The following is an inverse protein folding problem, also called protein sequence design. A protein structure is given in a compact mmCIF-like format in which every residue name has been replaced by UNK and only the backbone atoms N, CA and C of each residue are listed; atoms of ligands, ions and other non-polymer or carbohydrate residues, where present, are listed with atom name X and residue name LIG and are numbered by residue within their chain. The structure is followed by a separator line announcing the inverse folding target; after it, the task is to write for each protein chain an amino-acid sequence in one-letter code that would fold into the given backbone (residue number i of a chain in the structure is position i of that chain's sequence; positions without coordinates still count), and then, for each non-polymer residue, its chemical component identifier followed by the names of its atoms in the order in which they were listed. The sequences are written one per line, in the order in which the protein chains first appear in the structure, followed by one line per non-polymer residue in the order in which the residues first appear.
data_IF_201968639769
#
_entry.id   IF_201968639769
#
_cell.length_a   1.000
_cell.length_b   1.000
_cell.length_c   1.000
_cell.angle_alpha   90.00
_cell.angle_beta   90.00
_cell.angle_gamma   90.00
#
_symmetry.space_group_name_H-M   'P 1'
#
loop_
_entity.id
_entity.type
_entity.pdbx_description
1 polymer ?
#
# COMPACT_ATOMS: atom_id res chain seq x y z
N UNK A 1 -14.78 -15.25 -55.98
CA UNK A 1 -14.35 -13.48 -55.18
C UNK A 1 -13.80 -13.70 -53.88
N UNK A 2 -14.03 -14.69 -53.05
CA UNK A 2 -13.36 -14.53 -51.73
C UNK A 2 -11.79 -15.14 -51.79
N UNK A 3 -11.21 -15.72 -52.98
CA UNK A 3 -9.74 -16.50 -52.69
C UNK A 3 -8.94 -15.06 -52.96
N UNK A 4 -9.62 -13.95 -53.70
CA UNK A 4 -8.56 -12.88 -54.16
C UNK A 4 -8.47 -11.81 -52.98
N UNK A 5 -9.15 -11.36 -51.96
CA UNK A 5 -9.73 -10.86 -51.01
C UNK A 5 -8.51 -11.93 -49.38
N UNK A 6 -8.67 -12.85 -49.64
CA UNK A 6 -7.96 -13.41 -48.78
C UNK A 6 -5.87 -13.03 -49.06
N UNK A 7 -5.64 -13.46 -50.53
CA UNK A 7 -4.46 -13.13 -51.14
C UNK A 7 -3.87 -11.48 -50.93
N UNK A 8 -4.95 -10.38 -51.28
CA UNK A 8 -4.15 -9.02 -50.60
C UNK A 8 -4.62 -8.85 -49.38
N UNK A 9 -5.58 -9.70 -48.01
CA UNK A 9 -4.86 -9.47 -46.75
C UNK A 9 -3.96 -10.14 -46.33
N UNK A 10 -3.19 -11.33 -47.02
CA UNK A 10 -1.65 -11.97 -46.61
C UNK A 10 -0.96 -10.87 -47.01
N UNK A 11 -0.83 -10.42 -47.90
CA UNK A 11 0.28 -9.31 -48.52
C UNK A 11 0.10 -8.11 -47.95
N UNK A 12 -0.69 -7.19 -47.16
CA UNK A 12 -0.33 -6.26 -46.48
C UNK A 12 -0.10 -6.72 -45.20
N UNK A 13 -0.24 -8.16 -44.77
CA UNK A 13 0.29 -8.51 -43.87
C UNK A 13 1.52 -8.73 -43.80
N UNK A 14 1.95 -9.01 -44.53
CA UNK A 14 3.84 -8.75 -44.99
C UNK A 14 4.13 -7.70 -45.05
N UNK A 15 3.79 -6.84 -45.55
CA UNK A 15 4.39 -5.53 -45.42
C UNK A 15 4.61 -4.47 -44.47
N UNK A 16 3.68 -5.22 -43.57
CA UNK A 16 3.72 -4.48 -42.24
C UNK A 16 4.63 -5.15 -41.31
N UNK A 17 4.81 -6.35 -41.52
CA UNK A 17 5.39 -7.34 -40.98
C UNK A 17 6.97 -6.59 -41.09
N UNK A 18 7.29 -6.51 -42.36
CA UNK A 18 8.74 -5.81 -43.00
C UNK A 18 8.84 -4.68 -42.81
N UNK A 19 8.36 -3.17 -42.47
CA UNK A 19 8.31 -2.50 -41.96
C UNK A 19 8.71 -1.88 -40.83
N UNK A 20 8.07 -3.18 -39.62
CA UNK A 20 8.72 -3.14 -38.72
C UNK A 20 10.14 -3.82 -38.14
N UNK A 21 10.98 -4.37 -38.99
CA UNK A 21 12.06 -4.79 -38.87
C UNK A 21 13.01 -3.81 -39.43
N UNK A 22 12.83 -2.61 -39.93
CA UNK A 22 13.46 -1.36 -40.28
C UNK A 22 13.77 -0.51 -39.48
N UNK A 23 12.58 -0.35 -38.33
CA UNK A 23 12.74 0.87 -37.64
C UNK A 23 13.40 0.34 -36.27
N UNK A 24 13.69 -1.11 -36.35
CA UNK A 24 14.41 -1.48 -35.10
C UNK A 24 15.94 -1.79 -34.54
N UNK A 25 16.20 -1.53 -36.49
CA UNK A 25 17.75 -1.21 -37.02
C UNK A 25 18.35 0.69 -37.05
N UNK A 26 17.16 1.16 -36.95
CA UNK A 26 17.86 2.99 -36.74
C UNK A 26 17.96 2.94 -35.20
N UNK A 27 17.59 2.37 -34.55
CA UNK A 27 17.53 2.80 -32.97
C UNK A 27 18.95 2.10 -31.65
N UNK A 28 20.00 1.28 -32.35
CA UNK A 28 21.02 0.82 -32.13
C UNK A 28 22.20 1.13 -32.46
N UNK A 29 22.08 2.29 -33.68
CA UNK A 29 23.52 3.00 -33.42
C UNK A 29 24.06 4.71 -33.08
N UNK A 30 23.42 4.72 -31.76
CA UNK A 30 23.64 5.54 -30.99
C UNK A 30 25.11 4.67 -30.54
N UNK A 31 26.10 5.10 -31.50
CA UNK A 31 27.81 4.92 -31.24
C UNK A 31 27.83 5.70 -29.51
N UNK A 32 28.02 4.53 -28.10
CA UNK A 32 29.00 5.31 -27.28
C UNK A 32 30.11 5.20 -27.95
N UNK A 33 30.85 6.54 -28.72
CA UNK A 33 31.86 6.51 -28.03
C UNK A 33 32.63 6.37 -26.70
N UNK A 34 33.03 5.00 -26.35
CA UNK A 34 33.37 5.10 -24.82
C UNK A 34 34.77 5.65 -25.26
N UNK A 35 35.70 5.77 -26.38
CA UNK A 35 36.78 6.67 -25.90
C UNK A 35 36.03 7.92 -25.61
N UNK A 36 35.51 8.70 -26.00
CA UNK A 36 35.14 10.09 -25.27
C UNK A 36 34.62 10.42 -23.71
N UNK A 37 34.13 9.22 -23.46
CA UNK A 37 34.22 8.81 -21.87
C UNK A 37 35.09 8.50 -21.07
N UNK A 38 36.11 7.83 -21.59
CA UNK A 38 37.66 8.09 -21.01
C UNK A 38 38.60 9.22 -21.80
N UNK A 39 38.13 10.04 -21.95
CA UNK A 39 38.85 11.23 -22.36
C UNK A 39 38.19 12.09 -21.31
N UNK A 40 37.04 12.01 -21.42
CA UNK A 40 36.81 13.13 -20.32
C UNK A 40 36.82 12.05 -18.87
N UNK A 41 36.80 11.51 -18.38
CA UNK A 41 37.53 10.79 -17.29
C UNK A 41 38.92 11.51 -17.17
N UNK A 42 39.82 11.41 -18.45
CA UNK A 42 41.36 11.30 -18.19
C UNK A 42 41.33 12.66 -18.21
N UNK A 43 40.75 14.11 -18.65
CA UNK A 43 40.76 15.76 -18.46
C UNK A 43 39.92 15.45 -16.98
N UNK A 44 39.07 15.33 -16.50
CA UNK A 44 38.67 15.29 -14.93
C UNK A 44 40.01 15.15 -14.06
N UNK A 45 40.56 13.57 -14.30
CA UNK A 45 42.01 13.46 -13.44
C UNK A 45 42.58 14.68 -13.47
N UNK A 46 43.32 14.84 -14.58
CA UNK A 46 44.50 15.85 -15.08
C UNK A 46 43.63 17.07 -14.30
N UNK A 47 42.80 18.09 -14.48
CA UNK A 47 41.81 18.62 -13.91
C UNK A 47 42.28 18.68 -12.15
N UNK A 48 41.83 17.68 -11.51
CA UNK A 48 42.09 17.38 -10.36
C UNK A 48 43.60 17.42 -9.91
N UNK A 49 44.18 16.96 -10.31
CA UNK A 49 46.20 16.90 -10.23
C UNK A 49 46.29 18.63 -10.39
N UNK A 50 46.08 18.93 -11.32
CA UNK A 50 47.18 20.63 -11.45
C UNK A 50 46.12 21.15 -10.33
N UNK A 51 44.87 21.05 -10.11
CA UNK A 51 44.33 21.89 -8.63
C UNK A 51 45.16 21.58 -7.34
N UNK A 52 46.27 20.67 -7.18
CA UNK A 52 47.18 21.25 -6.64
C UNK A 52 48.23 21.84 -5.98
N UNK A 53 47.35 23.16 -6.57
CA UNK A 53 48.12 24.43 -5.88
C UNK A 53 47.56 24.62 -4.57
N UNK A 54 48.89 24.26 -3.81
CA UNK A 54 48.56 24.46 -1.80
C UNK A 54 47.20 24.47 -1.81
N UNK A 55 47.08 23.04 -0.99
CA UNK A 55 45.81 22.76 -0.59
C UNK A 55 46.54 23.69 1.05
N UNK A 56 45.83 24.90 1.25
CA UNK A 56 46.09 25.84 2.69
C UNK A 56 45.14 24.71 3.56
N UNK A 57 46.10 24.26 4.33
CA UNK A 57 46.30 23.56 5.61
C UNK A 57 46.06 24.43 6.67
N UNK A 58 46.04 25.67 6.61
CA UNK A 58 45.21 26.21 7.79
C UNK A 58 43.66 26.32 7.84
N UNK A 59 43.02 25.22 8.92
CA UNK A 59 42.20 24.84 9.67
C UNK A 59 40.84 25.52 9.31
N UNK A 60 40.11 25.02 8.05
CA UNK A 60 38.76 25.96 7.93
C UNK A 60 38.46 26.61 8.96
N UNK A 61 38.29 27.77 8.16
CA UNK A 61 37.67 28.73 9.41
C UNK A 61 36.20 28.73 9.51
N UNK A 62 35.83 27.91 10.81
CA UNK A 62 34.51 28.30 11.64
C UNK A 62 34.35 29.47 11.50
N UNK A 63 34.03 30.01 10.80
CA UNK A 63 33.38 31.64 11.36
C UNK A 63 31.87 30.61 12.29
N UNK A 64 32.08 30.96 13.94
CA UNK A 64 31.70 30.51 14.40
C UNK A 64 30.03 31.65 14.25
N UNK A 65 29.04 30.72 13.88
CA UNK A 65 27.91 30.95 13.73
C UNK A 65 27.59 31.61 15.02
N UNK A 66 26.68 33.09 14.70
CA UNK A 66 26.51 34.07 15.81
C UNK A 66 25.22 33.66 15.90
N UNK A 67 24.90 33.43 17.05
CA UNK A 67 23.37 32.84 17.16
C UNK A 67 22.05 33.91 17.11
N UNK A 68 22.66 35.03 16.28
CA UNK A 68 21.74 35.60 16.15
C UNK A 68 20.98 35.95 14.81
N UNK A 69 20.83 34.72 13.98
CA UNK A 69 20.41 34.53 13.14
C UNK A 69 18.73 34.26 13.18
N UNK A 70 18.31 33.77 13.84
CA UNK A 70 16.50 33.50 13.48
C UNK A 70 15.91 34.06 12.62
N UNK A 71 15.75 35.34 12.46
CA UNK A 71 15.03 35.76 11.16
C UNK A 71 15.36 35.34 10.34
N UNK A 72 17.18 34.85 9.75
CA UNK A 72 17.49 34.58 8.39
C UNK A 72 16.95 32.97 8.41
N UNK A 73 16.99 32.43 9.44
CA UNK A 73 17.17 31.12 8.98
C UNK A 73 14.96 31.22 8.84
N UNK A 74 14.43 31.86 9.70
CA UNK A 74 13.03 31.85 9.30
C UNK A 74 12.83 32.34 8.02
N UNK A 75 13.28 33.22 7.72
CA UNK A 75 12.78 33.67 5.87
C UNK A 75 13.66 32.30 4.63
N UNK A 76 14.50 31.92 5.32
CA UNK A 76 14.53 30.43 4.57
C UNK A 76 13.96 29.89 4.30
N UNK A 77 13.52 29.23 5.57
CA UNK A 77 12.37 27.95 5.60
C UNK A 77 11.23 28.14 5.14
N UNK A 78 10.70 29.92 5.27
CA UNK A 78 9.36 30.38 4.85
C UNK A 78 9.94 30.38 3.19
N UNK A 79 10.63 30.79 2.55
CA UNK A 79 11.19 30.96 0.97
C UNK A 79 11.32 28.69 0.48
N UNK A 80 11.51 28.07 1.49
CA UNK A 80 12.10 26.81 1.30
C UNK A 80 9.93 26.12 1.04
N UNK A 81 9.55 26.42 1.83
CA UNK A 81 8.27 26.50 2.21
C UNK A 81 6.98 26.76 0.73
N UNK A 82 7.69 27.70 0.35
CA UNK A 82 6.84 28.70 -0.60
C UNK A 82 7.22 27.95 -1.64
N UNK A 83 8.10 27.41 -2.37
CA UNK A 83 8.66 26.86 -3.15
C UNK A 83 8.24 25.34 -3.09
N UNK A 84 8.26 25.14 -2.57
CA UNK A 84 7.72 23.28 -1.63
C UNK A 84 6.37 23.42 -2.49
N UNK A 85 5.55 24.70 -1.96
CA UNK A 85 3.99 24.26 -2.48
C UNK A 85 4.02 24.68 -3.76
N UNK A 86 5.03 25.62 -4.52
CA UNK A 86 5.05 26.04 -5.52
C UNK A 86 5.19 24.93 -6.86
N UNK A 87 5.84 24.15 -6.23
CA UNK A 87 6.27 22.77 -7.07
C UNK A 87 4.99 21.62 -7.24
N UNK A 88 4.33 21.98 -5.86
CA UNK A 88 3.21 20.84 -5.44
C UNK A 88 2.20 21.59 -6.29
N UNK A 89 1.71 23.19 -6.62
CA UNK A 89 0.81 23.41 -7.63
C UNK A 89 1.04 23.33 -9.14
N UNK A 90 2.74 23.33 -9.49
CA UNK A 90 2.45 22.65 -10.92
C UNK A 90 2.53 20.95 -10.90
N UNK A 91 3.17 20.42 -10.46
CA UNK A 91 2.69 19.34 -10.48
C UNK A 91 1.27 18.95 -10.74
N UNK A 92 0.15 19.47 -10.22
CA UNK A 92 -1.38 19.33 -9.82
C UNK A 92 -1.75 20.34 -11.15
N UNK A 93 -1.26 21.04 -11.66
CA UNK A 93 -1.72 21.75 -12.30
C UNK A 93 -1.23 21.05 -14.22
N UNK A 94 0.11 20.81 -14.11
CA UNK A 94 0.89 19.41 -15.53
C UNK A 94 -0.48 18.08 -15.13
N UNK A 95 -0.89 17.84 -14.33
CA UNK A 95 -1.68 16.47 -14.07
C UNK A 95 -2.82 16.71 -15.20
N UNK A 96 -2.69 17.54 -16.10
CA UNK A 96 -4.02 17.67 -16.60
C UNK A 96 -5.38 18.07 -16.56
N UNK A 97 -6.00 18.27 -16.48
CA UNK A 97 -7.67 18.83 -16.07
C UNK A 97 -8.38 17.90 -16.15
N UNK A 98 -8.98 17.57 -14.89
CA UNK A 98 -9.64 16.86 -14.44
C UNK A 98 -10.66 15.89 -15.70
N UNK A 99 -11.05 16.60 -17.01
CA UNK A 99 -11.66 16.05 -17.83
C UNK A 99 -10.55 15.29 -19.03
N UNK A 100 -9.43 15.90 -19.28
CA UNK A 100 -8.63 15.18 -20.08
C UNK A 100 -7.38 13.44 -18.55
N UNK A 101 -8.22 13.74 -17.21
CA UNK A 101 -7.51 12.81 -16.60
C UNK A 101 -8.74 11.40 -16.97
N UNK A 102 -10.29 12.27 -16.72
CA UNK A 102 -11.53 10.80 -17.06
C UNK A 102 -11.11 9.91 -18.24
N UNK A 103 -10.58 10.74 -19.48
CA UNK A 103 -10.61 10.31 -21.08
C UNK A 103 -9.29 8.60 -20.68
N UNK A 104 -8.25 8.62 -19.51
CA UNK A 104 -7.51 7.97 -19.08
C UNK A 104 -8.21 7.04 -18.19
N UNK A 105 -8.41 5.79 -18.70
CA UNK A 105 -9.33 4.32 -18.13
C UNK A 105 -8.46 3.95 -17.04
N UNK A 106 -7.06 4.14 -16.51
CA UNK A 106 -5.99 3.41 -15.93
C UNK A 106 -5.66 4.86 -15.06
N UNK A 107 -5.93 6.37 -14.91
CA UNK A 107 -5.58 7.21 -14.40
C UNK A 107 -6.66 7.29 -13.00
N UNK A 108 -5.80 6.47 -11.45
CA UNK A 108 -5.68 5.98 -10.50
C UNK A 108 -6.70 7.37 -9.46
N UNK A 109 -6.75 8.77 -10.04
CA UNK A 109 -7.31 9.98 -9.69
C UNK A 109 -8.45 10.04 -10.30
N UNK A 110 -9.11 9.25 -11.21
CA UNK A 110 -10.29 10.05 -12.23
C UNK A 110 -10.57 8.56 -11.87
N UNK A 111 -10.61 7.42 -12.00
CA UNK A 111 -10.85 6.42 -11.31
C UNK A 111 -10.21 5.52 -10.21
N UNK A 112 -10.80 6.10 -9.08
CA UNK A 112 -10.16 5.32 -8.10
C UNK A 112 -10.22 3.56 -7.30
N UNK A 113 -11.44 3.40 -8.44
CA UNK A 113 -11.59 1.70 -7.90
C UNK A 113 -10.61 1.22 -8.81
N UNK A 114 -9.99 1.55 -9.69
CA UNK A 114 -8.71 0.69 -10.52
C UNK A 114 -7.53 0.77 -9.70
N UNK A 115 -7.63 1.71 -8.56
CA UNK A 115 -6.36 1.41 -7.17
C UNK A 115 -6.35 -0.03 -6.46
N UNK A 116 -7.98 -0.52 -6.38
CA UNK A 116 -8.02 -1.80 -5.65
C UNK A 116 -8.32 -3.02 -6.11
N UNK A 117 -7.81 -3.04 -7.74
CA UNK A 117 -7.96 -4.42 -8.81
C UNK A 117 -7.09 -5.05 -8.18
N UNK A 118 -7.31 -6.02 -7.79
CA UNK A 118 -5.73 -7.44 -8.39
C UNK A 118 -5.76 -7.39 -10.08
N UNK A 119 -4.72 -7.75 -10.16
CA UNK A 119 -4.14 -8.42 -11.49
C UNK A 119 -4.98 -9.21 -12.01
N UNK A 120 -6.05 -9.63 -13.10
CA UNK A 120 -6.34 -10.38 -13.47
C UNK A 120 -8.32 -10.51 -13.47
N UNK A 121 -8.50 -9.20 -12.42
CA UNK A 121 -10.32 -8.94 -12.04
C UNK A 121 -10.65 -8.07 -13.33
N UNK A 122 -11.52 -8.68 -13.54
CA UNK A 122 -12.62 -8.11 -14.83
C UNK A 122 -13.86 -6.87 -14.11
N UNK A 123 -13.86 -5.90 -15.04
CA UNK A 123 -14.83 -4.97 -14.24
C UNK A 123 -16.02 -5.34 -14.16
N UNK A 124 -16.73 -6.72 -14.63
CA UNK A 124 -18.17 -6.94 -13.92
C UNK A 124 -18.04 -7.54 -13.22
N UNK A 125 -16.88 -8.02 -12.22
CA UNK A 125 -17.27 -8.74 -10.91
C UNK A 125 -16.61 -7.80 -9.78
N UNK A 126 -16.13 -6.44 -10.12
CA UNK A 126 -15.70 -5.68 -9.31
C UNK A 126 -16.68 -5.03 -8.18
N UNK A 127 -17.25 -5.43 -6.99
CA UNK A 127 -18.51 -5.10 -6.15
C UNK A 127 -17.98 -3.63 -5.76
N UNK A 128 -16.63 -3.20 -6.01
CA UNK A 128 -16.81 -1.81 -5.29
C UNK A 128 -17.14 -0.62 -6.51
N UNK A 129 -17.08 -1.29 -8.15
CA UNK A 129 -17.61 -0.30 -8.93
C UNK A 129 -19.41 -0.20 -9.01
N UNK A 130 -20.12 -1.34 -8.47
CA UNK A 130 -21.68 -1.07 -8.13
C UNK A 130 -21.82 0.06 -6.95
N UNK A 131 -21.02 -0.06 -6.14
CA UNK A 131 -20.85 0.40 -4.62
C UNK A 131 -20.69 2.50 -5.07
N UNK A 132 -19.51 2.86 -5.96
CA UNK A 132 -19.40 4.14 -6.55
C UNK A 132 -20.41 4.41 -7.43
N UNK A 133 -20.96 3.48 -8.21
CA UNK A 133 -21.68 4.08 -9.37
C UNK A 133 -23.07 4.04 -8.24
N UNK A 134 -22.96 3.20 -7.87
CA UNK A 134 -24.65 3.72 -6.42
C UNK A 134 -24.61 5.41 -5.72
N UNK A 135 -23.36 5.57 -5.02
CA UNK A 135 -22.65 6.84 -4.29
C UNK A 135 -23.18 7.93 -5.63
N UNK A 136 -22.53 7.61 -6.81
CA UNK A 136 -22.67 8.35 -8.02
C UNK A 136 -24.18 8.89 -8.45
N UNK A 137 -24.64 8.02 -8.79
CA UNK A 137 -26.10 8.45 -9.20
C UNK A 137 -26.98 9.08 -7.84
N UNK A 138 -26.50 8.77 -6.45
CA UNK A 138 -27.43 9.55 -5.40
C UNK A 138 -27.17 10.78 -5.42
N UNK A 139 -25.68 11.40 -5.43
CA UNK A 139 -25.16 12.73 -5.91
C UNK A 139 -26.11 13.56 -7.35
N UNK A 140 -26.64 12.93 -8.24
CA UNK A 140 -27.11 13.61 -9.28
C UNK A 140 -28.43 13.87 -9.52
N UNK A 141 -29.60 12.87 -8.69
CA UNK A 141 -30.58 12.80 -8.15
C UNK A 141 -30.79 14.20 -7.17
N UNK A 142 -30.88 15.15 -7.40
CA UNK A 142 -30.83 16.52 -6.46
C UNK A 142 -32.16 16.53 -5.73
N UNK A 143 -32.96 14.88 -5.29
CA UNK A 143 -34.15 14.57 -3.97
C UNK A 143 -33.14 14.64 -2.67
N UNK A 144 -33.60 15.76 -2.03
CA UNK A 144 -33.43 15.86 -0.60
C UNK A 144 -33.14 14.35 0.25
N UNK A 145 -31.40 14.13 0.39
CA UNK A 145 -31.39 12.76 0.96
C UNK A 145 -32.23 12.85 2.24
N UNK A 146 -33.13 12.02 2.66
CA UNK A 146 -33.88 11.72 4.05
C UNK A 146 -32.79 10.49 4.12
N UNK A 147 -31.97 10.85 5.23
CA UNK A 147 -31.44 10.80 5.87
C UNK A 147 -31.45 9.44 6.93
N UNK A 148 -32.78 9.82 7.13
CA UNK A 148 -32.93 8.70 8.70
C UNK A 148 -33.39 7.50 7.60
N UNK A 149 -33.96 7.27 6.55
CA UNK A 149 -34.52 6.52 6.15
C UNK A 149 -33.40 5.63 5.57
N UNK A 150 -31.62 5.83 4.99
CA UNK A 150 -31.09 4.98 5.08
C UNK A 150 -29.96 4.66 6.20
N UNK A 151 -30.25 5.25 7.70
CA UNK A 151 -29.96 4.76 9.07
C UNK A 151 -30.73 3.92 9.65
N UNK A 152 -32.09 3.44 8.94
CA UNK A 152 -33.20 2.72 9.60
C UNK A 152 -32.49 1.58 8.55
N UNK A 153 -32.29 1.78 7.43
CA UNK A 153 -32.05 0.34 6.33
C UNK A 153 -30.55 -0.57 6.90
N UNK A 154 -29.62 0.75 7.31
CA UNK A 154 -28.07 0.34 7.86
C UNK A 154 -28.46 -0.82 9.81
N UNK A 155 -29.15 0.00 10.56
CA UNK A 155 -29.59 -0.41 11.65
C UNK A 155 -30.61 -2.38 10.96
N UNK A 156 -31.62 -2.11 9.98
CA UNK A 156 -32.02 -3.85 9.96
C UNK A 156 -30.54 -4.67 9.41
N UNK A 157 -29.58 -3.75 8.92
CA UNK A 157 -28.49 -4.79 8.16
C UNK A 157 -27.47 -5.39 9.76
N UNK A 158 -27.01 -4.50 10.33
CA UNK A 158 -26.73 -4.89 11.53
C UNK A 158 -27.06 -5.87 12.56
N UNK A 159 -28.62 -6.01 12.74
CA UNK A 159 -29.16 -7.10 12.95
C UNK A 159 -29.70 -8.60 12.23
N UNK A 160 -29.07 -8.54 11.20
CA UNK A 160 -28.81 -9.94 10.62
C UNK A 160 -27.28 -10.44 11.00
N UNK A 161 -27.38 -11.04 11.54
CA UNK A 161 -26.07 -11.70 12.94
C UNK A 161 -25.09 -12.90 11.81
N UNK A 162 -25.75 -12.77 10.30
CA UNK A 162 -25.17 -14.42 9.27
C UNK A 162 -23.82 -13.87 9.14
N UNK A 163 -23.24 -12.42 8.77
CA UNK A 163 -21.65 -12.11 8.31
C UNK A 163 -20.70 -11.86 9.37
N UNK A 164 -20.90 -12.50 10.68
CA UNK A 164 -19.93 -12.47 11.60
C UNK A 164 -19.61 -13.67 11.22
N UNK A 165 -20.10 -14.78 11.12
CA UNK A 165 -19.48 -16.67 10.75
C UNK A 165 -18.89 -16.58 9.74
N UNK A 166 -19.07 -15.58 8.68
CA UNK A 166 -18.33 -15.46 7.47
C UNK A 166 -16.71 -15.45 7.46
N UNK A 167 -16.51 -14.53 8.05
CA UNK A 167 -15.21 -14.14 8.88
C UNK A 167 -14.47 -15.28 9.75
N UNK A 168 -15.32 -16.04 10.94
CA UNK A 168 -14.98 -16.70 11.62
C UNK A 168 -14.84 -18.14 10.55
N UNK A 169 -15.44 -18.60 9.84
CA UNK A 169 -15.05 -19.65 8.72
C UNK A 169 -13.85 -19.37 8.00
N UNK A 170 -13.99 -17.96 7.48
CA UNK A 170 -12.40 -17.66 6.63
C UNK A 170 -11.04 -17.62 7.55
N UNK A 171 -10.63 -17.67 8.71
CA UNK A 171 -10.00 -17.48 9.64
C UNK A 171 -9.75 -19.12 9.78
N UNK A 172 -10.85 -19.81 10.04
CA UNK A 172 -10.73 -21.55 10.50
C UNK A 172 -10.26 -22.31 9.76
N UNK A 173 -10.26 -21.73 7.83
CA UNK A 173 -10.00 -22.69 6.81
C UNK A 173 -8.37 -21.76 6.25
N UNK A 174 -7.82 -21.06 7.04
CA UNK A 174 -6.22 -20.38 6.71
C UNK A 174 -5.57 -21.31 7.64
N UNK A 175 -5.89 -20.95 8.61
CA UNK A 175 -5.35 -21.98 10.08
C UNK A 175 -5.33 -23.39 9.93
N UNK A 176 -6.36 -24.24 9.24
CA UNK A 176 -6.04 -25.63 8.83
C UNK A 176 -4.78 -25.95 8.27
N UNK A 177 -4.63 -24.91 6.95
CA UNK A 177 -3.17 -25.05 6.04
C UNK A 177 -1.87 -25.12 6.61
N UNK A 178 -1.64 -24.31 8.07
CA UNK A 178 -0.60 -24.61 9.04
C UNK A 178 -0.18 -25.37 10.03
N UNK A 179 -1.12 -26.08 10.08
CA UNK A 179 -1.05 -27.63 11.05
C UNK A 179 0.06 -28.60 10.58
N UNK A 180 1.16 -28.17 10.63
CA UNK A 180 2.29 -28.67 10.90
C UNK A 180 2.83 -29.03 12.03
N UNK A 181 2.99 -29.03 13.44
CA UNK A 181 3.73 -29.38 14.66
C UNK A 181 3.43 -28.44 15.60
N UNK A 182 2.49 -27.53 15.58
CA UNK A 182 2.52 -26.58 17.54
C UNK A 182 0.49 -27.17 17.40
N UNK A 183 0.39 -28.25 18.08
CA UNK A 183 -0.50 -27.96 19.13
C UNK A 183 -0.87 -27.88 20.91
N UNK A 184 -1.19 -26.70 20.31
CA UNK A 184 -0.86 -25.42 22.07
C UNK A 184 -2.07 -26.53 22.75
N UNK A 185 -1.93 -27.03 24.04
CA UNK A 185 -2.86 -27.49 25.29
C UNK A 185 -3.82 -25.81 25.40
N UNK A 186 -4.67 -25.41 24.64
CA UNK A 186 -5.21 -24.87 24.59
C UNK A 186 -6.49 -24.88 25.97
N UNK A 187 -6.51 -23.51 27.20
CA UNK A 187 -7.50 -23.96 28.05
C UNK A 187 -9.03 -23.96 27.69
N UNK A 188 -9.93 -24.50 27.69
CA UNK A 188 -10.97 -24.85 28.03
C UNK A 188 -12.02 -23.99 29.04
N UNK A 189 -12.80 -22.97 28.92
CA UNK A 189 -13.60 -22.91 30.03
C UNK A 189 -14.78 -22.75 29.68
N UNK A 190 -15.77 -23.00 30.75
CA UNK A 190 -17.18 -23.26 30.93
C UNK A 190 -17.60 -21.66 31.30
N UNK A 191 -16.99 -21.05 31.64
CA UNK A 191 -18.04 -20.06 32.64
C UNK A 191 -18.13 -18.37 31.76
N UNK A 192 -18.72 -17.36 32.19
CA UNK A 192 -18.49 -16.44 31.54
C UNK A 192 -18.40 -15.24 32.81
N UNK A 193 -17.73 -15.62 34.00
CA UNK A 193 -17.98 -14.49 35.28
C UNK A 193 -16.29 -14.14 34.72
N UNK A 194 -15.76 -13.21 35.53
CA UNK A 194 -15.12 -12.21 35.87
C UNK A 194 -13.63 -12.95 35.63
N UNK A 195 -13.61 -13.97 37.05
CA UNK A 195 -12.79 -14.95 37.57
C UNK A 195 -11.95 -15.43 36.17
N UNK A 196 -12.76 -15.90 35.20
CA UNK A 196 -12.87 -16.69 33.69
C UNK A 196 -11.54 -16.57 33.44
N UNK A 197 -11.77 -14.73 33.04
CA UNK A 197 -11.17 -13.68 32.16
C UNK A 197 -9.62 -13.90 32.76
N UNK A 198 -9.43 -13.67 34.32
CA UNK A 198 -8.08 -13.21 34.83
C UNK A 198 -7.23 -14.87 34.23
N UNK A 199 -7.91 -15.76 34.72
CA UNK A 199 -7.34 -17.17 34.58
C UNK A 199 -7.04 -17.54 33.48
N UNK A 200 -7.76 -17.05 32.17
CA UNK A 200 -7.83 -17.32 30.60
C UNK A 200 -6.37 -16.14 30.35
N UNK A 201 -5.92 -14.78 30.53
CA UNK A 201 -5.48 -14.08 30.49
C UNK A 201 -3.90 -15.11 31.19
N UNK A 202 -3.94 -15.40 32.30
CA UNK A 202 -2.49 -16.35 32.77
C UNK A 202 -2.47 -17.44 31.92
N UNK A 203 -3.16 -18.01 31.48
CA UNK A 203 -2.94 -19.22 30.87
C UNK A 203 -2.26 -19.12 29.72
N UNK A 204 -2.69 -17.70 29.06
CA UNK A 204 -2.06 -17.27 27.76
C UNK A 204 -0.81 -16.48 27.64
N UNK A 205 -0.48 -16.43 28.95
CA UNK A 205 0.88 -15.75 28.57
C UNK A 205 1.37 -16.70 29.41
N UNK A 206 1.27 -17.68 30.24
CA UNK A 206 2.21 -18.93 29.87
C UNK A 206 2.99 -19.72 28.85
N UNK A 207 1.41 -20.07 28.42
CA UNK A 207 1.47 -20.45 26.90
C UNK A 207 2.71 -19.99 25.87
N UNK A 208 2.56 -18.28 26.24
CA UNK A 208 3.04 -17.29 25.04
C UNK A 208 4.53 -17.32 25.54
N UNK A 209 4.97 -17.87 26.73
CA UNK A 209 5.82 -17.56 27.50
C UNK A 209 6.60 -19.34 27.05
N UNK A 210 5.88 -20.33 27.07
CA UNK A 210 6.38 -21.71 27.14
C UNK A 210 6.51 -22.16 25.98
N UNK A 211 5.92 -21.68 24.84
CA UNK A 211 6.20 -21.75 23.11
C UNK A 211 7.05 -20.20 22.49
N UNK A 212 7.29 -19.71 23.60
CA UNK A 212 8.20 -18.13 22.54
C UNK A 212 7.44 -17.22 21.85
N UNK A 213 5.96 -17.39 21.76
CA UNK A 213 5.45 -16.68 21.00
C UNK A 213 5.36 -15.28 21.07
N UNK A 214 6.92 -14.34 20.25
CA UNK A 214 6.50 -13.44 19.85
C UNK A 214 6.31 -12.21 18.72
N UNK A 215 6.07 -13.72 18.19
CA UNK A 215 5.80 -12.79 16.46
C UNK A 215 4.26 -12.31 16.35
N UNK A 216 3.59 -10.95 16.25
CA UNK A 216 2.56 -10.82 15.91
C UNK A 216 1.74 -11.80 14.76
N UNK A 217 1.97 -12.77 13.89
CA UNK A 217 1.72 -13.42 12.78
C UNK A 217 0.98 -14.65 14.47
N UNK A 218 2.14 -15.40 15.40
CA UNK A 218 1.96 -16.46 15.78
C UNK A 218 0.74 -16.15 17.02
N UNK A 219 0.83 -15.00 17.13
CA UNK A 219 -0.63 -14.34 18.27
C UNK A 219 -1.34 -14.37 17.72
N UNK A 220 -1.56 -13.72 16.31
CA UNK A 220 -2.83 -13.80 15.89
C UNK A 220 -3.35 -15.55 15.68
N UNK A 221 -2.69 -16.46 15.18
CA UNK A 221 -2.46 -17.96 15.20
C UNK A 221 -3.51 -18.43 16.32
N UNK A 222 -2.47 -17.82 17.37
CA UNK A 222 -3.28 -18.28 18.62
C UNK A 222 -4.29 -17.47 19.10
N UNK A 223 -4.63 -16.71 18.85
CA UNK A 223 -6.17 -16.01 18.71
C UNK A 223 -7.50 -16.45 18.55
N UNK A 224 -7.04 -16.96 17.27
CA UNK A 224 -7.70 -17.92 15.77
C UNK A 224 -8.08 -19.07 16.78
N UNK A 225 -7.22 -19.97 17.25
CA UNK A 225 -7.29 -21.12 17.93
C UNK A 225 -7.98 -21.22 18.88
N UNK A 226 -7.95 -20.19 19.71
CA UNK A 226 -8.68 -19.84 21.45
C UNK A 226 -10.32 -19.82 20.76
N UNK A 227 -10.54 -18.67 20.01
CA UNK A 227 -11.85 -18.88 19.40
C UNK A 227 -12.48 -20.02 19.04
N UNK A 228 -11.77 -20.78 18.37
CA UNK A 228 -11.96 -21.84 17.55
C UNK A 228 -12.31 -23.39 18.83
N UNK A 229 -11.76 -23.84 19.70
CA UNK A 229 -11.27 -24.08 21.29
C UNK A 229 -12.68 -23.41 22.19
N UNK A 230 -13.13 -22.01 21.89
CA UNK A 230 -14.10 -21.48 23.33
C UNK A 230 -15.02 -20.65 22.48
N UNK A 231 -16.10 -21.15 21.85
CA UNK A 231 -17.03 -20.68 20.92
C UNK A 231 -18.41 -19.66 21.77
N UNK A 232 -18.07 -20.34 22.99
CA UNK A 232 -19.22 -19.53 24.37
C UNK A 232 -18.54 -18.32 24.80
N UNK A 233 -17.48 -18.14 24.60
CA UNK A 233 -16.60 -16.95 24.92
C UNK A 233 -16.59 -15.48 24.25
N UNK A 234 -17.50 -14.47 24.92
CA UNK A 234 -17.45 -13.51 24.18
C UNK A 234 -16.33 -12.54 22.75
N UNK A 235 -16.15 -12.58 21.81
CA UNK A 235 -14.90 -11.85 20.92
C UNK A 235 -14.64 -10.86 21.50
N UNK A 236 -15.16 -10.11 22.08
CA UNK A 236 -14.42 -8.63 22.62
C UNK A 236 -13.97 -8.92 23.85
N UNK A 237 -14.52 -9.96 24.44
CA UNK A 237 -13.41 -10.43 25.72
C UNK A 237 -11.81 -11.09 25.72
N UNK A 238 -12.03 -11.85 24.31
CA UNK A 238 -10.85 -12.13 23.94
C UNK A 238 -9.67 -11.19 23.37
N UNK A 239 -10.66 -10.02 22.20
CA UNK A 239 -10.05 -9.14 21.97
C UNK A 239 -9.39 -8.04 23.11
N UNK A 240 -9.75 -7.56 24.29
CA UNK A 240 -9.03 -6.91 25.31
C UNK A 240 -8.20 -7.62 26.09
N UNK A 241 -8.44 -9.20 26.07
CA UNK A 241 -6.99 -9.78 26.89
C UNK A 241 -5.62 -9.83 25.71
N UNK A 242 -6.05 -9.75 24.49
CA UNK A 242 -5.04 -9.86 23.55
C UNK A 242 -4.27 -8.58 23.54
N UNK A 243 -5.49 -7.27 23.44
CA UNK A 243 -4.37 -6.13 23.64
C UNK A 243 -3.81 -5.55 24.66
N UNK A 244 -4.28 -6.17 25.83
CA UNK A 244 -3.48 -6.15 27.00
C UNK A 244 -2.04 -6.57 27.18
N UNK A 245 -2.01 -7.68 26.40
CA UNK A 245 -0.82 -8.64 26.44
C UNK A 245 -0.20 -7.89 25.50
N UNK A 246 -0.99 -7.34 24.77
CA UNK A 246 0.16 -6.97 23.41
C UNK A 246 0.85 -5.18 24.32
N UNK A 247 0.05 -5.11 24.87
CA UNK A 247 0.81 -3.51 25.39
C UNK A 247 1.66 -3.99 26.44
N UNK A 248 1.71 -4.70 27.53
CA UNK A 248 2.54 -5.30 28.56
C UNK A 248 3.27 -6.10 27.66
N UNK A 249 3.57 -6.15 26.99
CA UNK A 249 4.78 -7.03 25.69
C UNK A 249 5.73 -5.92 24.92
N UNK A 250 4.79 -5.35 24.66
CA UNK A 250 5.65 -3.68 23.73
C UNK A 250 6.50 -2.85 24.58
N UNK A 251 5.76 -3.28 25.74
CA UNK A 251 6.88 -2.25 26.86
C UNK A 251 7.85 -2.65 26.79
N UNK A 252 8.67 -3.70 26.65
CA UNK A 252 9.70 -4.82 26.64
C UNK A 252 11.11 -4.32 25.04
N UNK A 253 10.56 -3.68 24.53
CA UNK A 253 11.79 -3.20 23.32
C UNK A 253 12.76 -1.55 23.25
#
# INVERSE_FOLDING_TARGET
MQSHQQIQNLQKLYDYLSQQSLDQKQRQESKYNCEDDFNNVLKTFKAVVQTKKMIDNNQPFMKKRTPNNRNKKEKFEQYEHEMNIKAQKRRIGSAGSMQERKKNQFDPIAHPPVFFRREGQNLSNCRLDNLMQYISKEQQSGDKINLNASMKKWQRAQSSNKKSQIKIQQFVAEVEKLNGEFVYELPILKGQEKKDYYELKKDLIMIIFKHRIYKSEDLEALFGRLLIHNPSLHMVWIEDIFNEIREEFLDFE
#
